data_IF_405889480957
#
_entry.id   IF_405889480957
#
_cell.length_a   1.000
_cell.length_b   1.000
_cell.length_c   1.000
_cell.angle_alpha   90.00
_cell.angle_beta   90.00
_cell.angle_gamma   90.00
#
_symmetry.space_group_name_H-M   'P 1'
#
loop_
_entity.id
_entity.type
_entity.pdbx_description
1 polymer ?
#
# COMPACT_ATOMS: atom_id res chain seq x y z
N UNK A 1 3.83 10.31 5.84
CA UNK A 1 2.48 9.94 5.21
C UNK A 1 2.32 8.52 6.46
N UNK A 2 1.56 8.16 6.40
CA UNK A 2 1.02 6.64 7.17
C UNK A 2 -0.30 6.64 6.04
N UNK A 3 -0.06 5.35 5.24
CA UNK A 3 -0.97 4.86 4.50
C UNK A 3 -2.08 4.10 5.53
N UNK A 4 -2.24 3.67 6.85
CA UNK A 4 -3.11 2.93 7.53
C UNK A 4 -4.59 3.86 8.12
N UNK A 5 -3.97 5.15 8.18
CA UNK A 5 -5.08 5.99 8.62
C UNK A 5 -5.04 7.41 8.15
N UNK A 6 -4.64 7.71 6.88
CA UNK A 6 -4.53 9.18 6.35
C UNK A 6 -5.55 9.51 5.40
N UNK A 7 -6.08 8.37 4.86
CA UNK A 7 -7.08 8.26 3.29
C UNK A 7 -8.13 7.52 3.64
N UNK A 8 -9.01 8.59 2.99
CA UNK A 8 -10.48 8.22 3.37
C UNK A 8 -10.59 7.16 2.17
N UNK A 9 -11.87 6.00 2.19
CA UNK A 9 -12.29 5.02 1.30
C UNK A 9 -12.10 5.82 -0.31
N UNK A 10 -13.31 6.51 -0.61
CA UNK A 10 -12.72 7.68 -1.76
C UNK A 10 -11.49 8.38 -2.22
N UNK A 11 -10.75 8.14 -1.45
CA UNK A 11 -8.93 8.76 -1.56
C UNK A 11 -8.35 7.66 -2.07
N UNK A 12 -8.54 6.21 -1.52
CA UNK A 12 -7.95 5.26 -1.95
C UNK A 12 -8.34 4.76 -3.15
N UNK A 13 -9.74 4.91 -3.20
CA UNK A 13 -10.09 4.74 -4.58
C UNK A 13 -8.96 5.32 -6.05
N UNK A 14 -9.39 6.70 -5.44
CA UNK A 14 -8.57 7.26 -6.18
C UNK A 14 -7.61 6.61 -6.75
N UNK A 15 -6.40 6.56 -5.85
CA UNK A 15 -5.27 5.81 -5.47
C UNK A 15 -4.74 4.98 -6.31
N UNK A 16 -6.02 4.04 -6.04
CA UNK A 16 -5.99 2.48 -6.67
C UNK A 16 -6.02 2.86 -8.66
N UNK A 17 -6.41 3.83 -8.49
CA UNK A 17 -6.88 4.34 -10.07
C UNK A 17 -5.51 4.91 -11.08
N UNK A 18 -5.18 5.61 -9.89
CA UNK A 18 -4.11 7.07 -10.39
C UNK A 18 -2.52 6.29 -10.20
N UNK A 19 -2.28 5.87 -9.44
CA UNK A 19 -0.71 5.55 -8.72
C UNK A 19 -0.24 4.04 -10.00
N UNK A 20 -1.20 3.68 -10.84
CA UNK A 20 -0.82 2.21 -11.76
C UNK A 20 0.25 1.82 -10.73
N UNK A 21 -0.40 0.90 -9.42
CA UNK A 21 0.20 0.02 -8.93
C UNK A 21 0.46 -1.35 -9.81
N UNK A 22 1.66 -1.91 -9.24
CA UNK A 22 1.93 -3.18 -9.46
C UNK A 22 1.22 -4.05 -9.26
N UNK A 23 0.60 -5.17 -9.14
CA UNK A 23 -0.35 -6.34 -8.90
C UNK A 23 0.18 -6.64 -6.93
N UNK A 24 1.62 -6.61 -6.99
CA UNK A 24 2.56 -6.71 -5.63
C UNK A 24 1.96 -5.25 -4.81
N UNK A 25 2.04 -4.24 -5.22
CA UNK A 25 2.06 -2.99 -4.94
C UNK A 25 0.00 -2.62 -4.17
N UNK A 26 -0.39 -3.34 -4.64
CA UNK A 26 -1.94 -3.12 -5.21
C UNK A 26 -2.34 -3.76 -3.63
N UNK A 27 -2.15 -5.29 -3.74
CA UNK A 27 -1.75 -6.25 -2.50
C UNK A 27 -1.55 -5.68 -1.45
N UNK A 28 -0.79 -5.08 -1.08
CA UNK A 28 0.05 -4.84 -0.30
C UNK A 28 -1.02 -3.42 -0.05
N UNK A 29 -1.10 -2.21 -0.73
CA UNK A 29 -1.77 -1.23 0.03
C UNK A 29 -3.27 -1.69 -0.01
N UNK A 30 -3.74 -2.73 -0.13
CA UNK A 30 -5.17 -2.90 -0.05
C UNK A 30 -5.21 -3.39 1.74
N UNK A 31 -4.39 -4.67 1.42
CA UNK A 31 -4.46 -5.00 3.31
C UNK A 31 -3.56 -3.89 4.10
N UNK A 32 -2.85 -2.77 3.75
CA UNK A 32 -2.48 -1.57 4.56
C UNK A 32 -3.43 -0.63 5.29
N UNK A 33 -4.29 -0.61 4.51
CA UNK A 33 -5.43 0.64 4.79
C UNK A 33 -6.70 -0.56 5.16
N UNK A 34 -6.82 -1.72 5.46
CA UNK A 34 -7.33 -2.03 6.18
C UNK A 34 -6.64 -2.03 7.81
N UNK A 35 -5.56 -1.69 7.53
CA UNK A 35 -4.91 -1.49 9.32
C UNK A 35 -4.11 -2.83 9.42
N UNK A 36 -3.57 -3.61 9.04
CA UNK A 36 -2.75 -4.66 8.31
C UNK A 36 -1.18 -4.49 9.02
N UNK A 37 -0.92 -5.31 9.82
CA UNK A 37 0.12 -5.07 9.68
C UNK A 37 1.14 -5.13 8.80
N UNK A 38 2.83 -4.86 9.00
CA UNK A 38 3.44 -4.93 7.64
C UNK A 38 4.08 -6.92 8.02
N UNK A 39 3.85 -6.91 9.21
CA UNK A 39 4.09 -8.41 9.43
C UNK A 39 3.01 -9.21 8.81
N UNK A 40 1.73 -8.88 9.34
CA UNK A 40 0.73 -9.40 8.76
C UNK A 40 0.34 -9.40 7.23
N UNK A 41 0.84 -8.33 6.48
CA UNK A 41 0.78 -8.25 4.95
C UNK A 41 1.92 -9.71 4.65
N UNK A 42 3.52 -9.76 4.87
CA UNK A 42 4.21 -10.39 4.85
C UNK A 42 3.91 -11.82 5.22
N UNK A 43 3.01 -12.40 6.04
CA UNK A 43 2.46 -13.46 6.17
C UNK A 43 1.26 -14.18 5.33
N UNK A 44 0.48 -12.96 5.02
CA UNK A 44 -0.63 -13.07 4.11
C UNK A 44 -0.23 -12.97 2.46
N UNK A 45 0.59 -12.72 2.08
CA UNK A 45 1.27 -12.36 0.67
C UNK A 45 2.07 -13.78 0.54
N UNK A 46 2.70 -14.53 2.03
CA UNK A 46 3.98 -15.22 1.50
C UNK A 46 5.31 -13.99 0.65
N UNK A 47 5.32 -12.86 1.63
CA UNK A 47 6.59 -12.20 1.38
C UNK A 47 7.29 -11.98 2.86
N UNK A 48 8.65 -11.75 2.32
CA UNK A 48 9.71 -11.31 3.35
C UNK A 48 9.35 -9.87 4.04
N UNK A 49 9.23 -9.69 5.25
CA UNK A 49 9.18 -8.42 5.61
C UNK A 49 9.91 -7.14 5.10
N UNK A 50 10.82 -7.31 4.20
CA UNK A 50 12.33 -6.85 3.53
C UNK A 50 11.43 -6.46 2.03
N UNK A 51 11.00 -6.94 1.81
CA UNK A 51 9.73 -7.13 0.05
C UNK A 51 8.71 -5.90 0.78
N UNK A 52 7.83 -6.51 1.71
CA UNK A 52 6.75 -5.80 2.56
C UNK A 52 7.36 -3.92 2.31
N UNK A 53 8.21 -3.89 3.24
CA UNK A 53 9.07 -2.42 3.23
C UNK A 53 9.43 -1.63 1.83
N UNK A 54 9.94 -2.59 1.07
CA UNK A 54 9.98 -2.11 -0.87
C UNK A 54 8.91 -1.83 -0.97
N UNK A 55 7.72 -2.55 -0.86
CA UNK A 55 6.49 -2.42 -1.84
C UNK A 55 6.08 -0.85 -1.28
N UNK A 56 6.04 -0.62 0.23
CA UNK A 56 5.09 0.22 0.84
C UNK A 56 5.80 1.74 0.20
N UNK A 57 7.15 1.63 0.41
CA UNK A 57 8.03 2.91 -0.02
C UNK A 57 7.67 3.07 -1.60
N UNK A 58 7.65 2.23 -2.16
CA UNK A 58 6.75 2.69 -3.80
C UNK A 58 5.66 2.70 -3.68
N UNK A 59 5.13 2.47 -2.68
CA UNK A 59 3.32 2.78 -3.30
C UNK A 59 3.57 4.33 -2.27
N UNK A 60 4.13 4.71 -1.34
CA UNK A 60 3.85 6.27 -1.27
C UNK A 60 4.88 7.17 -1.99
N UNK A 61 5.64 7.09 -2.75
CA UNK A 61 6.56 7.33 -3.72
C UNK A 61 5.19 7.97 -5.15
N UNK A 62 4.68 6.30 -5.74
CA UNK A 62 3.62 6.76 -6.56
C UNK A 62 2.19 8.09 -6.20
N UNK A 63 1.94 7.95 -4.87
CA UNK A 63 0.87 8.46 -4.47
C UNK A 63 1.66 9.61 -3.87
N UNK A 64 2.91 10.31 -3.49
CA UNK A 64 3.22 11.60 -3.97
C UNK A 64 3.39 11.98 -5.54
N UNK A 65 3.52 11.44 -6.10
CA UNK A 65 2.88 12.11 -7.17
C UNK A 65 1.90 12.51 -8.11
N UNK A 66 0.84 11.84 -7.61
CA UNK A 66 -0.55 11.90 -8.23
C UNK A 66 -0.91 12.92 -6.97
N UNK A 67 -0.20 13.64 -6.19
CA UNK A 67 -1.07 14.29 -4.93
C UNK A 67 -0.62 15.49 -5.40
#
# INVERSE_FOLDING_TARGET
MNIRNEFTEPECEWFRRMCNFTPDELAVFNLRVKDHSRIEIAMKLGMSESTVDRRIRGIKRKIHKVL
#
